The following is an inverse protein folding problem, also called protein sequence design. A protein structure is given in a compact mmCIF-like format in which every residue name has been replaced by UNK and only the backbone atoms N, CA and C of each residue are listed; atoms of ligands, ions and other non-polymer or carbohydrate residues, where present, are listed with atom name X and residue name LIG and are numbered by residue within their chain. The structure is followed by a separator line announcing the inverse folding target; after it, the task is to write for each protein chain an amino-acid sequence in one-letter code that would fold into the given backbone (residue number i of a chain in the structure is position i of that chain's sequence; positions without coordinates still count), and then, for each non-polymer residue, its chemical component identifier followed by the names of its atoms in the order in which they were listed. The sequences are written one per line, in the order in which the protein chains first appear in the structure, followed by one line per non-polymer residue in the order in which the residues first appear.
data_IF_677753721360
#
_entry.id   IF_677753721360
#
_cell.length_a   1.000
_cell.length_b   1.000
_cell.length_c   1.000
_cell.angle_alpha   90.00
_cell.angle_beta   90.00
_cell.angle_gamma   90.00
#
_symmetry.space_group_name_H-M   'P 1'
#
loop_
_entity.id
_entity.type
_entity.pdbx_description
1 polymer ?
#
# COMPACT_ATOMS: atom_id res chain seq x y z
N UNK A 1 36.32 -7.23 -12.03
CA UNK A 1 34.91 -7.75 -12.86
C UNK A 1 34.00 -7.38 -11.48
N UNK A 2 32.98 -6.23 -11.68
CA UNK A 2 32.07 -6.20 -10.57
C UNK A 2 30.45 -5.80 -11.27
N UNK A 3 29.58 -6.35 -10.83
CA UNK A 3 28.26 -5.66 -11.21
C UNK A 3 26.94 -6.72 -12.45
N UNK A 4 27.27 -7.77 -11.33
CA UNK A 4 25.25 -8.68 -11.70
C UNK A 4 25.19 -9.27 -10.69
N UNK A 5 23.99 -8.04 -9.50
CA UNK A 5 23.46 -8.80 -8.61
C UNK A 5 22.55 -7.91 -8.05
N UNK A 6 22.20 -6.97 -8.56
CA UNK A 6 21.18 -6.06 -8.28
C UNK A 6 20.06 -5.90 -8.96
N UNK A 7 19.70 -6.20 -10.42
CA UNK A 7 18.70 -6.34 -10.92
C UNK A 7 17.57 -7.08 -10.85
N UNK A 8 17.78 -8.43 -10.03
CA UNK A 8 16.82 -9.58 -9.54
C UNK A 8 16.14 -9.16 -8.49
N UNK A 9 16.51 -8.48 -7.33
CA UNK A 9 16.24 -8.34 -6.41
C UNK A 9 14.98 -7.31 -6.24
N UNK A 10 15.42 -6.56 -7.03
CA UNK A 10 14.24 -5.14 -7.56
C UNK A 10 13.46 -5.67 -8.34
N UNK A 11 13.43 -6.22 -9.09
CA UNK A 11 12.45 -7.18 -10.05
C UNK A 11 11.66 -7.83 -8.94
N UNK A 12 11.70 -8.36 -7.75
CA UNK A 12 10.86 -9.50 -6.74
C UNK A 12 10.48 -8.42 -5.83
N UNK A 13 10.99 -7.68 -5.58
CA UNK A 13 10.86 -6.17 -4.52
C UNK A 13 9.54 -5.72 -5.29
N UNK A 14 9.60 -5.37 -6.51
CA UNK A 14 8.30 -4.33 -7.09
C UNK A 14 7.31 -5.47 -7.81
N UNK A 15 7.57 -6.49 -7.72
CA UNK A 15 6.20 -7.75 -7.81
C UNK A 15 5.38 -7.83 -6.54
N UNK A 16 6.61 -8.01 -5.37
CA UNK A 16 5.73 -7.72 -4.25
C UNK A 16 5.11 -6.87 -3.73
N UNK A 17 5.55 -5.69 -4.27
CA UNK A 17 4.89 -4.40 -3.91
C UNK A 17 3.65 -4.20 -3.99
N UNK A 18 3.88 -4.51 -5.62
CA UNK A 18 2.15 -4.50 -6.38
C UNK A 18 1.29 -5.26 -5.13
N UNK A 19 1.71 -6.26 -5.30
CA UNK A 19 0.43 -7.52 -4.24
C UNK A 19 0.10 -6.90 -3.06
N UNK A 20 1.06 -6.25 -2.31
CA UNK A 20 0.63 -5.89 -0.53
C UNK A 20 -0.06 -4.90 -0.73
N UNK A 21 0.02 -3.55 -2.26
CA UNK A 21 -0.58 -2.14 -2.19
C UNK A 21 -2.20 -3.12 -2.63
N UNK A 22 -2.48 -4.08 -3.22
CA UNK A 22 -3.60 -4.48 -3.65
C UNK A 22 -4.11 -4.85 -2.22
N UNK A 23 -3.51 -5.77 -1.67
CA UNK A 23 -4.41 -6.20 -0.22
C UNK A 23 -4.48 -5.01 0.90
N UNK A 24 -3.77 -3.72 1.25
CA UNK A 24 -4.12 -3.34 1.57
C UNK A 24 -5.20 -2.03 1.11
N UNK A 25 -4.80 -2.18 -0.22
CA UNK A 25 -6.31 -1.27 -1.02
C UNK A 25 -7.88 -1.99 -0.61
N UNK A 26 -7.15 -3.33 -0.79
CA UNK A 26 -8.91 -3.95 -0.28
C UNK A 26 -9.08 -4.02 1.26
N UNK A 27 -8.70 -4.46 1.81
CA UNK A 27 -8.48 -4.38 3.19
C UNK A 27 -9.26 -2.58 3.64
N UNK A 28 -8.96 -1.96 3.11
CA UNK A 28 -9.27 -0.43 3.60
C UNK A 28 -10.59 -0.21 2.95
N UNK A 29 -10.60 -0.53 1.50
CA UNK A 29 -12.04 -0.19 1.03
C UNK A 29 -13.06 -1.34 1.81
N UNK A 30 -13.12 -2.05 2.52
CA UNK A 30 -13.84 -3.29 3.18
C UNK A 30 -14.07 -2.05 4.38
N UNK A 31 -13.40 -1.31 5.13
CA UNK A 31 -13.65 -0.82 6.10
C UNK A 31 -15.12 0.33 6.19
N UNK A 32 -16.74 0.19 6.70
CA UNK A 32 -17.46 0.91 6.74
C UNK A 32 -16.66 2.51 6.93
N UNK A 33 -17.63 3.62 5.94
CA UNK A 33 -17.46 4.82 6.09
C UNK A 33 -16.07 5.04 4.92
N UNK A 34 -15.26 3.72 4.34
CA UNK A 34 -14.89 4.18 3.20
C UNK A 34 -15.46 4.23 1.94
N UNK A 35 -15.68 5.34 1.08
CA UNK A 35 -15.84 5.58 -0.01
C UNK A 35 -15.24 5.13 -1.39
N UNK A 36 -13.86 5.21 -1.58
CA UNK A 36 -13.07 5.26 -2.20
C UNK A 36 -11.81 5.72 -2.19
N UNK A 37 -10.55 5.48 -2.33
CA UNK A 37 -9.29 5.40 -2.10
C UNK A 37 -8.60 6.79 -3.41
N UNK A 38 -8.24 7.80 -2.92
CA UNK A 38 -7.65 8.62 -3.62
C UNK A 38 -6.71 8.33 -4.13
N UNK A 39 -5.97 8.50 -5.36
CA UNK A 39 -4.95 8.44 -5.82
C UNK A 39 -3.91 9.31 -4.87
N UNK A 40 -2.54 8.61 -4.22
CA UNK A 40 -1.76 8.98 -3.35
C UNK A 40 -0.77 9.66 -4.70
N UNK A 41 -0.13 10.97 -3.91
CA UNK A 41 0.95 12.62 -4.92
C UNK A 41 1.94 11.39 -6.04
N UNK A 42 2.20 10.39 -5.60
CA UNK A 42 2.94 9.03 -6.72
C UNK A 42 2.23 8.72 -8.28
N UNK A 43 0.82 8.42 -7.48
CA UNK A 43 -0.18 7.61 -8.56
C UNK A 43 -0.41 9.15 -9.60
N UNK A 44 -0.55 10.54 -8.90
CA UNK A 44 -1.09 11.61 -9.94
C UNK A 44 0.45 11.99 -11.10
N UNK A 45 1.82 11.75 -10.85
CA UNK A 45 2.60 12.27 -11.35
C UNK A 45 3.02 10.66 -12.82
N UNK A 46 2.25 9.65 -12.51
CA UNK A 46 2.33 8.35 -13.13
C UNK A 46 0.96 8.26 -14.31
N UNK A 47 -0.05 8.82 -13.97
CA UNK A 47 -0.70 9.04 -14.46
C UNK A 47 -0.97 10.38 -15.40
N UNK A 48 -0.18 11.57 -14.85
CA UNK A 48 -0.19 12.66 -16.08
C UNK A 48 1.62 12.20 -17.14
N UNK A 49 2.20 10.75 -16.95
CA UNK A 49 3.24 10.38 -17.67
C UNK A 49 1.96 9.45 -18.47
N UNK A 50 0.53 9.29 -18.56
CA UNK A 50 -0.23 8.03 -19.02
C UNK A 50 0.46 6.64 -18.30
N UNK A 51 1.12 6.41 -17.42
CA UNK A 51 1.21 4.92 -17.00
C UNK A 51 0.57 4.83 -16.12
N UNK A 52 -0.73 3.92 -16.34
CA UNK A 52 -1.31 3.40 -14.86
C UNK A 52 -0.96 2.65 -13.80
N UNK A 53 -1.35 3.10 -12.53
CA UNK A 53 -0.82 2.71 -11.29
C UNK A 53 -2.01 1.60 -10.52
N UNK A 54 -1.03 0.30 -10.74
CA UNK A 54 -2.71 -0.71 -10.10
C UNK A 54 -2.61 -0.72 -9.03
N UNK A 55 -2.03 0.51 -7.89
CA UNK A 55 -2.54 0.58 -6.73
C UNK A 55 -2.83 2.06 -6.13
N UNK A 56 -3.92 2.47 -6.71
CA UNK A 56 -4.72 3.60 -6.59
C UNK A 56 -5.01 4.06 -5.10
N UNK A 57 -3.79 4.93 -4.74
CA UNK A 57 -4.03 4.97 -3.20
C UNK A 57 -3.97 4.43 -1.82
N UNK A 58 -2.91 3.60 -2.08
CA UNK A 58 -1.99 2.82 -0.90
C UNK A 58 -0.57 3.07 -1.44
N UNK A 59 0.36 3.28 -0.82
CA UNK A 59 2.04 3.71 -0.86
C UNK A 59 2.61 2.20 -0.14
N UNK A 60 3.65 2.45 -0.50
CA UNK A 60 4.49 1.13 0.01
C UNK A 60 5.58 1.15 -0.01
N UNK A 61 6.36 1.19 1.51
CA UNK A 61 7.95 1.78 1.14
C UNK A 61 8.26 0.28 2.02
N UNK A 62 9.61 -0.59 1.86
CA UNK A 62 9.89 -0.68 2.50
C UNK A 62 11.33 -0.84 3.06
N UNK A 63 11.52 -0.80 4.72
CA UNK A 63 12.91 -0.39 5.26
C UNK A 63 13.81 -1.03 4.92
N UNK A 64 14.75 0.02 4.95
CA UNK A 64 15.98 -0.17 4.19
C UNK A 64 16.81 -1.40 5.31
N UNK A 65 16.51 -1.34 6.50
CA UNK A 65 17.57 -1.98 7.76
C UNK A 65 16.86 -3.30 8.43
N UNK A 66 15.17 -3.51 7.79
CA UNK A 66 14.66 -4.63 7.87
C UNK A 66 13.80 -5.38 6.42
N UNK A 67 14.32 -6.53 6.20
CA UNK A 67 13.56 -6.69 4.68
C UNK A 67 12.13 -7.08 5.04
N UNK A 68 11.94 -7.81 5.81
CA UNK A 68 10.14 -8.48 6.69
C UNK A 68 9.51 -7.41 7.08
N UNK A 69 9.86 -5.71 7.19
CA UNK A 69 9.08 -4.65 7.39
C UNK A 69 8.80 -3.54 6.43
N UNK A 70 7.64 -3.49 6.29
CA UNK A 70 6.91 -2.69 5.23
C UNK A 70 6.10 -1.43 6.15
N UNK A 71 6.25 -0.33 5.49
CA UNK A 71 5.06 1.15 6.11
C UNK A 71 4.35 1.02 4.49
N UNK A 72 3.17 1.30 5.15
CA UNK A 72 1.87 1.48 4.16
C UNK A 72 0.95 2.57 4.68
N UNK A 73 1.04 3.46 3.10
CA UNK A 73 -0.04 4.72 4.31
C UNK A 73 -1.02 4.29 3.16
N UNK A 74 -2.52 4.92 3.03
CA UNK A 74 -3.33 4.83 2.38
C UNK A 74 -4.15 6.24 2.32
N UNK A 75 -4.88 6.13 1.34
CA UNK A 75 -5.15 7.61 1.49
C UNK A 75 -6.70 7.91 0.85
N UNK A 76 -7.54 7.07 2.04
CA UNK A 76 -8.54 7.43 1.87
C UNK A 76 -9.77 8.19 2.13
N UNK A 77 -11.05 8.28 1.42
CA UNK A 77 -11.94 9.24 0.97
C UNK A 77 -13.43 8.85 2.10
N UNK A 78 -13.36 9.72 3.29
CA UNK A 78 -14.32 8.99 4.23
C UNK A 78 -15.66 9.91 4.39
N UNK A 79 -16.76 9.28 4.47
CA UNK A 79 -18.27 9.76 4.46
C UNK A 79 -18.18 10.81 5.28
N UNK A 80 -18.80 11.71 5.06
CA UNK A 80 -18.99 13.10 5.95
C UNK A 80 -19.93 12.88 7.12
N UNK A 81 -19.62 12.77 8.47
CA UNK A 81 -20.31 12.46 9.49
C UNK A 81 -19.92 10.87 10.30
N UNK A 82 -18.44 10.22 9.76
CA UNK A 82 -17.62 9.62 10.70
C UNK A 82 -16.55 10.02 11.35
N UNK A 83 -16.26 9.07 12.70
CA UNK A 83 -15.57 9.42 13.59
C UNK A 83 -14.00 9.23 13.10
N UNK A 84 -13.58 10.05 12.32
CA UNK A 84 -12.07 9.77 11.75
C UNK A 84 -11.20 8.84 12.46
N UNK A 85 -11.04 9.31 13.85
CA UNK A 85 -10.22 8.37 14.60
C UNK A 85 -10.51 6.83 14.34
N UNK A 86 -11.89 6.80 14.83
CA UNK A 86 -12.30 4.98 14.63
C UNK A 86 -11.99 4.71 13.47
N UNK A 87 -12.54 5.41 12.08
CA UNK A 87 -12.14 4.80 11.40
C UNK A 87 -10.97 4.54 10.75
N UNK A 88 -10.07 5.24 11.33
CA UNK A 88 -8.69 5.11 11.15
C UNK A 88 -7.76 3.74 11.55
N UNK A 89 -8.39 3.72 12.96
CA UNK A 89 -7.95 2.64 13.84
C UNK A 89 -7.84 1.27 12.75
N UNK A 90 -9.58 1.14 12.46
CA UNK A 90 -10.04 0.35 11.53
C UNK A 90 -9.44 -0.54 10.45
N UNK A 91 -8.98 1.08 9.64
CA UNK A 91 -7.89 0.63 8.44
C UNK A 91 -6.78 -0.22 8.66
N UNK A 92 -6.63 0.69 10.07
CA UNK A 92 -5.22 0.00 10.22
C UNK A 92 -4.91 -0.94 10.41
N UNK A 93 -5.73 -1.45 11.35
CA UNK A 93 -6.22 -2.80 12.30
C UNK A 93 -6.57 -4.34 10.72
N UNK A 94 -7.37 -3.54 10.07
CA UNK A 94 -7.60 -4.15 8.55
C UNK A 94 -6.32 -4.60 7.26
N UNK A 95 -5.92 -3.80 7.32
CA UNK A 95 -4.76 -3.42 6.25
C UNK A 95 -3.67 -4.30 7.47
N UNK A 96 -3.29 -4.11 8.53
CA UNK A 96 -2.48 -4.94 9.37
C UNK A 96 -2.64 -6.69 9.28
N UNK A 97 -3.70 -6.84 9.38
CA UNK A 97 -4.15 -7.90 9.76
C UNK A 97 -4.37 -8.89 8.08
N UNK A 98 -4.44 -8.34 6.87
CA UNK A 98 -4.44 -9.13 5.71
C UNK A 98 -2.87 -8.89 5.15
N UNK A 99 -2.32 -7.81 5.26
CA UNK A 99 -1.02 -7.72 4.69
C UNK A 99 -0.26 -8.86 5.40
N UNK A 100 -0.48 -8.89 6.91
CA UNK A 100 0.70 -9.86 7.60
C UNK A 100 0.01 -11.28 7.24
N UNK A 101 -1.04 -11.70 7.18
CA UNK A 101 -1.82 -12.94 6.56
C UNK A 101 -0.83 -13.26 5.54
N UNK A 102 -1.57 -12.81 4.39
CA UNK A 102 -1.07 -13.14 3.07
C UNK A 102 0.08 -12.85 2.65
N UNK A 103 1.27 -12.02 3.06
CA UNK A 103 2.37 -12.32 2.51
C UNK A 103 3.48 -12.40 3.81
N UNK A 104 3.45 -12.52 5.45
CA UNK A 104 4.70 -12.83 6.26
C UNK A 104 5.11 -11.37 6.95
N UNK A 105 4.94 -10.58 5.92
CA UNK A 105 6.07 -9.20 6.46
C UNK A 105 5.02 -8.80 7.78
N UNK A 106 5.76 -7.88 8.28
CA UNK A 106 5.31 -7.15 9.31
C UNK A 106 5.10 -5.29 8.98
N UNK A 107 3.83 -5.00 9.21
CA UNK A 107 3.12 -3.96 9.27
C UNK A 107 2.99 -2.81 10.88
#
# INVERSE_FOLDING_TARGET
MQGSGSSSIKGERTMSRGFIAQYAAEAAMQTKGVVKLAPGSAAMICEALGVESESKGVQVFFDNNNENSVTITVYPVIEFGMIIPEIAWTIQENVKMDVEEFTGLTV
#
